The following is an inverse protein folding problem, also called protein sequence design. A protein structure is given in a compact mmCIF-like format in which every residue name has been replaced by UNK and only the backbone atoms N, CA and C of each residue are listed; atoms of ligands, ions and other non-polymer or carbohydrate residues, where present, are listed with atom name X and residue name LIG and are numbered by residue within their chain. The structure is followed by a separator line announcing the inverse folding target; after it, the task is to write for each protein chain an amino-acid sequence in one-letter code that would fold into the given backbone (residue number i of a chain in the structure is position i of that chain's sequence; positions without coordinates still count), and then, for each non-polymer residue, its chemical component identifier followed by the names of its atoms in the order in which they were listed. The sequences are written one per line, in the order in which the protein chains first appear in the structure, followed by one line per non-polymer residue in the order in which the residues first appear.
data_IF_371198531502
#
_entry.id   IF_371198531502
#
_cell.length_a   1.000
_cell.length_b   1.000
_cell.length_c   1.000
_cell.angle_alpha   90.00
_cell.angle_beta   90.00
_cell.angle_gamma   90.00
#
_symmetry.space_group_name_H-M   'P 1'
#
loop_
_entity.id
_entity.type
_entity.pdbx_description
1 polymer ?
#
# COMPACT_ATOMS: atom_id res chain seq x y z
N UNK A 1 -3.88 -1.98 17.86
CA UNK A 1 -3.56 -1.54 16.45
C UNK A 1 -1.77 -2.08 15.99
N UNK A 2 -1.86 -2.68 14.87
CA UNK A 2 -0.65 -3.38 14.40
C UNK A 2 0.18 -2.29 14.29
N UNK A 3 1.99 -2.38 14.40
CA UNK A 3 2.97 -1.76 13.84
C UNK A 3 3.32 -1.86 12.35
N UNK A 4 3.90 -0.79 11.99
CA UNK A 4 3.77 -0.56 10.60
C UNK A 4 5.19 -0.97 9.98
N UNK A 5 5.42 -2.18 9.15
CA UNK A 5 6.96 -2.26 8.66
C UNK A 5 7.18 -1.70 6.94
N UNK A 6 7.62 -0.84 6.57
CA UNK A 6 8.05 -0.54 5.34
C UNK A 6 9.37 -1.07 4.57
N UNK A 7 9.04 -2.09 3.85
CA UNK A 7 9.95 -2.94 3.14
C UNK A 7 11.09 -2.08 2.29
N UNK A 8 12.38 -2.20 1.91
CA UNK A 8 12.85 -1.95 1.15
C UNK A 8 12.25 -1.57 -0.40
N UNK A 9 11.82 -2.47 -1.24
CA UNK A 9 10.73 -1.92 -2.17
C UNK A 9 9.71 -0.70 -1.87
N UNK A 10 9.22 -0.64 -1.06
CA UNK A 10 8.57 0.27 -0.76
C UNK A 10 8.85 1.19 -0.30
N UNK A 11 10.16 1.56 0.41
CA UNK A 11 10.49 3.13 0.52
C UNK A 11 11.26 3.46 -0.93
N UNK A 12 11.88 2.49 -1.81
CA UNK A 12 12.68 3.42 -2.69
C UNK A 12 11.06 4.06 -3.89
N UNK A 13 10.20 3.08 -3.43
CA UNK A 13 8.66 3.05 -4.49
C UNK A 13 8.49 4.50 -3.98
N UNK A 14 8.57 5.28 -2.51
CA UNK A 14 7.93 5.87 -1.62
C UNK A 14 8.48 7.44 -2.29
N UNK A 15 10.00 6.99 -2.43
CA UNK A 15 10.35 8.20 -2.95
C UNK A 15 10.45 8.41 -4.33
N UNK A 16 9.60 7.58 -5.47
CA UNK A 16 9.67 7.79 -6.64
C UNK A 16 8.43 8.44 -6.95
N UNK A 17 7.71 7.64 -6.28
CA UNK A 17 6.14 8.36 -6.46
C UNK A 17 6.08 10.24 -5.62
N UNK A 18 7.09 10.05 -4.66
CA UNK A 18 6.92 11.61 -4.10
C UNK A 18 7.34 12.91 -5.28
N UNK A 19 7.77 12.04 -5.72
CA UNK A 19 7.93 13.42 -7.38
C UNK A 19 7.44 13.07 -8.41
N UNK A 20 6.16 12.60 -8.09
CA UNK A 20 5.35 12.93 -9.39
C UNK A 20 3.96 13.14 -8.84
N UNK A 21 2.69 12.98 -9.57
CA UNK A 21 1.77 13.75 -9.62
C UNK A 21 0.72 13.52 -8.17
N UNK A 22 1.40 11.98 -7.28
CA UNK A 22 0.61 11.61 -6.20
C UNK A 22 1.48 12.22 -5.06
N UNK A 23 2.33 12.96 -5.01
CA UNK A 23 3.07 13.57 -4.08
C UNK A 23 2.79 14.51 -3.33
N UNK A 24 1.30 15.15 -3.14
CA UNK A 24 0.32 15.30 -2.22
C UNK A 24 -0.41 14.54 -0.94
N UNK A 25 -0.61 12.97 -1.36
CA UNK A 25 -1.08 11.88 -0.93
C UNK A 25 -0.48 11.09 0.15
N UNK A 26 1.33 11.59 0.10
CA UNK A 26 2.31 10.86 0.71
C UNK A 26 2.72 11.97 2.00
N UNK A 27 2.43 12.86 2.61
CA UNK A 27 2.70 13.49 3.47
C UNK A 27 2.23 13.17 4.63
N UNK A 28 2.60 13.78 6.10
CA UNK A 28 2.10 12.93 7.34
C UNK A 28 0.81 13.53 7.17
N UNK A 29 -0.07 12.70 7.61
CA UNK A 29 -1.70 12.71 7.60
C UNK A 29 -2.62 12.81 6.40
N UNK A 30 -1.47 12.93 5.29
CA UNK A 30 -2.31 12.51 3.69
C UNK A 30 -3.00 11.07 3.75
N UNK A 31 -3.68 10.95 2.55
CA UNK A 31 -4.61 9.51 2.14
C UNK A 31 -3.94 8.48 2.19
N UNK A 32 -2.48 8.82 2.15
CA UNK A 32 -1.56 7.14 2.31
C UNK A 32 -1.47 6.84 3.59
N UNK A 33 -1.24 7.24 4.39
CA UNK A 33 -0.92 7.06 5.65
C UNK A 33 -2.56 6.58 6.46
N UNK A 34 -3.70 7.56 6.38
CA UNK A 34 -5.05 7.45 6.69
C UNK A 34 -4.95 5.87 6.28
N UNK A 35 -5.35 5.43 5.27
CA UNK A 35 -5.33 4.22 4.31
C UNK A 35 -4.45 3.02 5.58
N UNK A 36 -3.25 3.77 5.52
CA UNK A 36 -2.00 2.61 6.32
C UNK A 36 -3.13 2.31 7.90
N UNK A 37 -2.88 3.46 8.46
CA UNK A 37 -3.60 3.39 9.36
C UNK A 37 -4.93 2.27 9.80
N UNK A 38 -5.93 2.94 8.82
CA UNK A 38 -7.41 1.91 8.52
C UNK A 38 -6.84 0.65 9.25
N UNK A 39 -5.31 0.03 8.04
CA UNK A 39 -5.03 -1.46 7.66
C UNK A 39 -4.64 -2.04 8.76
N UNK A 40 -3.94 -1.14 9.49
CA UNK A 40 -3.47 -1.50 10.99
C UNK A 40 -3.72 -1.36 11.86
N UNK A 41 -5.22 -0.67 12.12
CA UNK A 41 -6.75 -1.19 12.96
C UNK A 41 -7.59 -2.19 12.57
N UNK A 42 -7.34 -2.81 11.43
CA UNK A 42 -7.92 -3.85 11.16
C UNK A 42 -9.57 -3.32 10.65
N UNK A 43 -9.57 -2.04 10.23
CA UNK A 43 -10.94 -1.25 9.31
C UNK A 43 -10.77 -1.86 8.12
N UNK A 44 -12.10 -2.11 8.01
CA UNK A 44 -12.50 -2.55 6.32
C UNK A 44 -12.34 -1.51 5.90
N UNK A 45 -12.04 -1.43 4.49
CA UNK A 45 -11.67 -0.04 3.45
C UNK A 45 -13.01 0.00 2.58
N UNK A 46 -13.16 1.14 2.28
CA UNK A 46 -14.30 1.02 1.30
C UNK A 46 -14.23 0.77 0.24
N UNK A 47 -15.01 0.37 -0.50
CA UNK A 47 -15.01 -0.30 -1.88
C UNK A 47 -14.90 0.38 -2.66
N UNK A 48 -14.68 1.40 -2.63
CA UNK A 48 -13.52 2.02 -4.05
C UNK A 48 -12.24 1.88 -3.71
N UNK A 49 -12.10 1.37 -2.77
CA UNK A 49 -10.19 0.98 -3.09
C UNK A 49 -10.13 -0.23 -3.29
N UNK A 50 -11.12 -1.11 -3.78
CA UNK A 50 -10.93 -2.47 -4.36
C UNK A 50 -9.92 -3.06 -3.85
N UNK A 51 -9.96 -3.16 -2.54
CA UNK A 51 -8.95 -3.87 -1.52
C UNK A 51 -9.09 -5.96 -2.01
N UNK A 52 -8.26 -6.56 -2.59
CA UNK A 52 -8.44 -7.74 -2.51
C UNK A 52 -6.59 -8.47 -2.71
N UNK A 53 -7.06 -10.06 -2.74
CA UNK A 53 -5.43 -10.39 -2.54
C UNK A 53 -5.08 -11.08 -3.67
N UNK A 54 -3.93 -11.01 -3.51
CA UNK A 54 -2.87 -11.23 -4.94
C UNK A 54 -2.79 -12.25 -5.10
N UNK A 55 -2.26 -12.66 -6.63
CA UNK A 55 -1.65 -14.13 -6.70
C UNK A 55 -0.63 -14.38 -7.48
N UNK A 56 -0.02 -15.15 -7.35
CA UNK A 56 1.48 -15.63 -8.28
C UNK A 56 2.59 -15.10 -7.55
N UNK A 57 3.68 -14.22 -7.78
CA UNK A 57 4.42 -13.75 -7.08
C UNK A 57 4.38 -13.39 -5.64
N UNK A 58 3.42 -12.91 -5.80
CA UNK A 58 2.55 -11.50 -4.84
C UNK A 58 1.67 -12.39 -3.74
N UNK A 59 1.63 -13.70 -4.10
CA UNK A 59 0.67 -14.55 -3.19
C UNK A 59 0.85 -14.54 -1.88
N UNK A 60 -0.19 -13.72 -0.76
CA UNK A 60 0.09 -13.74 0.24
C UNK A 60 0.10 -12.22 0.66
N UNK A 61 -0.32 -11.54 -0.12
CA UNK A 61 -0.46 -10.35 -0.16
C UNK A 61 -1.28 -9.75 -0.51
N UNK A 62 -2.13 -8.32 -0.31
CA UNK A 62 -3.10 -7.96 -0.97
C UNK A 62 -2.71 -6.30 -1.64
N UNK A 63 -3.56 -6.07 -2.45
CA UNK A 63 -3.56 -4.71 -3.08
C UNK A 63 -4.77 -3.90 -2.62
N UNK A 64 -4.28 -2.55 -2.35
CA UNK A 64 -5.75 -1.75 -2.50
C UNK A 64 -5.15 -0.57 -3.42
N UNK A 65 -5.96 0.08 -3.76
CA UNK A 65 -6.34 1.36 -5.04
C UNK A 65 -6.82 2.51 -4.46
N UNK A 66 -5.30 3.54 -3.94
CA UNK A 66 -5.65 4.68 -3.41
C UNK A 66 -6.10 5.73 -4.69
N UNK A 67 -5.86 5.47 -5.53
CA UNK A 67 -5.78 5.97 -6.73
C UNK A 67 -6.09 4.85 -7.71
N UNK A 68 -6.83 5.19 -9.06
CA UNK A 68 -6.65 3.78 -10.35
C UNK A 68 -5.64 3.49 -10.07
N UNK A 69 -4.98 4.16 -10.22
CA UNK A 69 -3.13 3.67 -10.91
C UNK A 69 -2.09 4.52 -9.68
N UNK A 70 -2.70 3.85 -8.59
CA UNK A 70 -1.74 3.87 -7.19
C UNK A 70 -2.17 3.20 -6.53
N UNK A 71 -1.24 2.11 -6.67
CA UNK A 71 -1.76 1.14 -5.67
C UNK A 71 -1.00 0.65 -4.27
N UNK A 72 -1.44 0.36 -3.58
CA UNK A 72 -0.47 -0.28 -2.12
C UNK A 72 -0.50 -1.98 -1.97
N UNK A 73 0.57 -2.28 -2.07
CA UNK A 73 0.95 -3.38 -1.95
C UNK A 73 1.00 -4.09 -0.44
N UNK A 74 0.52 -5.04 0.45
CA UNK A 74 0.41 -5.07 1.82
C UNK A 74 0.08 -6.21 1.83
N UNK A 75 1.10 -6.71 3.34
CA UNK A 75 0.35 -8.02 4.04
C UNK A 75 -0.12 -7.64 5.32
N UNK A 76 -0.20 -8.82 5.37
CA UNK A 76 -0.09 -8.49 7.30
C UNK A 76 0.44 -10.35 8.26
N UNK A 77 1.39 -9.84 9.33
CA UNK A 77 2.38 -10.84 9.26
C UNK A 77 2.12 -11.12 10.83
N UNK A 78 1.10 -12.31 11.31
CA UNK A 78 0.54 -12.32 12.49
C UNK A 78 -0.08 -11.54 13.22
N UNK A 79 -0.77 -11.39 14.24
CA UNK A 79 -1.39 -9.97 14.34
C UNK A 79 -0.78 -8.70 14.74
N UNK A 80 0.57 -8.95 14.81
CA UNK A 80 1.31 -7.58 15.48
C UNK A 80 1.61 -6.66 14.06
N UNK A 81 2.03 -7.11 12.76
CA UNK A 81 2.69 -6.08 11.77
C UNK A 81 1.82 -6.38 10.44
N UNK A 82 1.60 -4.95 10.04
CA UNK A 82 1.48 -4.85 8.93
C UNK A 82 2.79 -4.51 7.83
N UNK A 83 2.77 -4.93 6.79
CA UNK A 83 3.73 -5.07 6.21
C UNK A 83 3.58 -4.01 4.93
N UNK A 84 4.26 -3.33 4.29
CA UNK A 84 4.24 -2.28 3.20
C UNK A 84 5.27 -2.82 2.65
N UNK A 85 4.67 -3.28 1.10
CA UNK A 85 5.70 -3.84 0.54
C UNK A 85 5.76 -3.47 -0.97
N UNK A 86 5.30 -2.74 -1.61
CA UNK A 86 5.02 -1.38 -2.96
C UNK A 86 3.79 -0.92 -2.83
N UNK A 87 4.10 0.32 -3.86
CA UNK A 87 3.71 1.77 -4.05
C UNK A 87 3.70 1.85 -5.11
N UNK A 88 2.63 2.11 -6.29
CA UNK A 88 3.10 2.77 -7.24
C UNK A 88 1.65 1.96 -8.56
N UNK A 89 2.03 2.24 -9.79
CA UNK A 89 1.51 1.78 -10.66
C UNK A 89 1.18 0.54 -11.20
N UNK A 90 0.26 -0.39 -11.18
CA UNK A 90 0.27 -1.88 -11.95
C UNK A 90 1.86 -1.66 -13.26
N UNK A 91 1.98 -1.15 -13.97
CA UNK A 91 2.88 -1.24 -14.52
C UNK A 91 4.49 -0.82 -13.73
N UNK A 92 4.43 -0.38 -12.86
CA UNK A 92 5.90 -0.24 -11.88
C UNK A 92 5.63 -1.55 -11.08
N UNK A 93 4.74 -2.17 -10.36
CA UNK A 93 4.93 -3.08 -9.00
C UNK A 93 4.66 -4.47 -10.32
N UNK A 94 3.85 -4.33 -11.07
CA UNK A 94 4.06 -5.87 -12.19
C UNK A 94 4.47 -6.12 -13.43
N UNK A 95 5.52 -4.88 -13.52
CA UNK A 95 6.29 -4.80 -14.90
C UNK A 95 5.86 -4.79 -16.20
N UNK A 96 4.43 -4.91 -16.19
CA UNK A 96 3.60 -4.96 -17.31
C UNK A 96 3.53 -3.48 -18.59
#
# INVERSE_FOLDING_TARGET
MRRVEKRRKFRRDFKRVGRGRYRGLLHLGGELWEVVEGLAENILLPEAYRDHPLRGDLEGCRECHIRPDLLLVYRYEGEEWLILERLGSHAEIFGL
#
